data_IF_187419582766
#
_entry.id   IF_187419582766
#
_cell.length_a   1.000
_cell.length_b   1.000
_cell.length_c   1.000
_cell.angle_alpha   90.00
_cell.angle_beta   90.00
_cell.angle_gamma   90.00
#
_symmetry.space_group_name_H-M   'P 1'
#
loop_
_entity.id
_entity.type
_entity.pdbx_description
1 polymer ?
#
# COMPACT_ATOMS: atom_id res chain seq x y z
N UNK A 1 -4.67 -9.77 -15.30
CA UNK A 1 -5.15 -10.33 -13.74
C UNK A 1 -4.28 -9.73 -12.75
N UNK A 2 -4.65 -8.72 -12.15
CA UNK A 2 -3.46 -8.03 -11.21
C UNK A 2 -3.77 -9.30 -10.12
N UNK A 3 -2.64 -9.35 -10.00
CA UNK A 3 -2.89 -10.69 -8.47
C UNK A 3 -2.95 -10.11 -7.40
N UNK A 4 -4.14 -10.19 -6.20
CA UNK A 4 -4.72 -10.00 -5.16
C UNK A 4 -3.30 -10.20 -4.67
N UNK A 5 -2.14 -10.66 -4.66
CA UNK A 5 -1.31 -11.01 -3.89
C UNK A 5 -0.25 -9.77 -3.74
N UNK A 6 0.01 -9.40 -4.76
CA UNK A 6 0.87 -7.97 -4.60
C UNK A 6 0.71 -6.67 -4.11
N UNK A 7 -0.33 -6.19 -3.99
CA UNK A 7 -1.42 -5.84 -3.30
C UNK A 7 -1.10 -6.08 -1.39
N UNK A 8 -0.36 -7.14 -0.75
CA UNK A 8 0.15 -7.55 0.17
C UNK A 8 1.29 -6.02 0.54
N UNK A 9 1.17 -4.97 0.16
CA UNK A 9 1.61 -3.51 0.55
C UNK A 9 1.41 -3.90 2.13
N UNK A 10 2.98 -3.19 2.66
CA UNK A 10 3.23 -3.58 3.70
C UNK A 10 2.67 -2.13 4.99
N UNK A 11 1.49 -3.14 5.48
CA UNK A 11 0.84 -2.40 6.44
C UNK A 11 1.09 -1.34 7.60
N UNK A 12 0.79 -0.59 7.33
CA UNK A 12 0.54 0.62 8.24
C UNK A 12 -0.60 1.18 9.03
N UNK A 13 -0.17 0.92 10.59
CA UNK A 13 -1.51 0.60 11.53
C UNK A 13 -1.33 2.21 12.15
N UNK A 14 -2.09 2.92 12.02
CA UNK A 14 -2.60 4.45 12.74
C UNK A 14 -3.72 4.02 14.04
N UNK A 15 -3.23 4.67 14.95
CA UNK A 15 -3.88 4.95 16.35
C UNK A 15 -3.84 6.00 16.53
N UNK A 16 -5.00 6.66 16.26
CA UNK A 16 -5.45 8.35 17.58
C UNK A 16 -5.58 7.88 18.55
N UNK A 17 -5.09 8.77 19.79
CA UNK A 17 -5.95 8.71 21.13
C UNK A 17 -6.67 9.98 21.45
N UNK A 18 -7.20 9.59 21.71
CA UNK A 18 -8.45 11.06 22.76
C UNK A 18 -7.92 10.98 23.71
N UNK A 19 -8.27 12.27 24.71
CA UNK A 19 -7.59 12.65 25.87
C UNK A 19 -8.77 11.91 27.29
N UNK A 20 -9.28 11.07 26.85
CA UNK A 20 -10.48 10.50 27.90
C UNK A 20 -9.97 8.83 27.78
N UNK A 21 -10.31 8.51 29.58
CA UNK A 21 -10.04 7.32 29.59
C UNK A 21 -10.67 5.87 28.95
N UNK A 22 -12.33 6.41 28.37
CA UNK A 22 -13.39 5.75 27.62
C UNK A 22 -12.17 5.65 26.28
N UNK A 23 -11.95 6.62 26.12
CA UNK A 23 -11.19 6.68 24.29
C UNK A 23 -10.06 5.46 24.32
N UNK A 24 -9.32 5.49 25.55
CA UNK A 24 -8.28 4.24 25.42
C UNK A 24 -8.63 3.20 25.50
N UNK A 25 -9.68 2.64 26.10
CA UNK A 25 -9.95 1.76 25.92
C UNK A 25 -10.83 0.95 25.05
N UNK A 26 -11.64 1.68 24.35
CA UNK A 26 -12.11 1.55 23.00
C UNK A 26 -11.03 1.59 22.19
N UNK A 27 -9.63 2.04 21.80
CA UNK A 27 -8.91 2.11 21.11
C UNK A 27 -7.73 0.49 21.60
N UNK A 28 -7.55 -0.01 22.55
CA UNK A 28 -7.27 -1.22 23.32
C UNK A 28 -8.32 -2.09 22.44
N UNK A 29 -9.52 -2.44 22.44
CA UNK A 29 -10.19 -3.00 21.60
C UNK A 29 -9.88 -2.80 19.99
N UNK A 30 -9.82 -1.85 19.46
CA UNK A 30 -9.55 -1.39 17.82
C UNK A 30 -8.09 -2.36 17.59
N UNK A 31 -6.53 -1.79 18.69
CA UNK A 31 -5.67 -2.54 18.53
C UNK A 31 -5.82 -4.11 18.38
N UNK A 32 -6.63 -4.81 20.04
CA UNK A 32 -6.84 -6.31 19.65
C UNK A 32 -7.12 -6.77 18.35
N UNK A 33 -8.26 -5.82 17.61
CA UNK A 33 -9.19 -6.37 16.37
C UNK A 33 -7.91 -6.39 15.39
N UNK A 34 -6.81 -5.18 15.44
CA UNK A 34 -6.08 -5.27 14.29
C UNK A 34 -5.32 -6.49 14.39
N UNK A 35 -4.58 -6.32 15.43
CA UNK A 35 -3.51 -7.37 16.06
C UNK A 35 -4.18 -9.25 15.34
N UNK A 36 -5.52 -9.07 15.98
CA UNK A 36 -6.12 -10.11 15.26
C UNK A 36 -6.29 -10.71 13.95
N UNK A 37 -6.62 -10.03 13.51
CA UNK A 37 -7.25 -9.55 11.97
C UNK A 37 -5.92 -10.00 11.45
N UNK A 38 -4.85 -9.44 11.47
CA UNK A 38 -3.31 -9.69 11.00
C UNK A 38 -2.83 -11.32 11.39
N UNK A 39 -3.11 -11.90 12.24
CA UNK A 39 -2.45 -13.48 12.62
C UNK A 39 -3.40 -14.30 11.68
N UNK A 40 -4.91 -13.51 11.37
CA UNK A 40 -5.53 -14.77 10.42
C UNK A 40 -5.06 -14.90 9.26
N UNK A 41 -4.12 -14.11 8.87
CA UNK A 41 -4.28 -13.94 7.22
C UNK A 41 -3.06 -14.68 6.71
N UNK A 42 -2.79 -16.35 6.32
CA UNK A 42 -1.43 -17.07 6.52
C UNK A 42 -1.49 -17.18 4.56
N UNK A 43 -0.81 -16.77 4.16
CA UNK A 43 -0.54 -16.94 2.67
C UNK A 43 0.47 -17.63 2.34
N UNK A 44 1.10 -18.72 1.25
CA UNK A 44 1.92 -19.33 1.02
C UNK A 44 2.62 -18.97 0.41
N UNK A 45 3.89 -18.97 1.05
CA UNK A 45 5.58 -18.18 0.33
C UNK A 45 5.69 -18.35 -0.87
N UNK A 46 5.76 -17.44 -1.81
CA UNK A 46 6.55 -16.95 -3.56
C UNK A 46 6.18 -16.21 -3.95
N UNK A 47 6.03 -15.10 -3.58
CA UNK A 47 5.63 -13.36 -4.61
C UNK A 47 6.72 -12.38 -3.79
N UNK A 48 7.67 -12.09 -4.46
CA UNK A 48 8.37 -10.56 -4.03
C UNK A 48 7.86 -9.44 -4.59
N UNK A 49 6.42 -8.82 -3.58
CA UNK A 49 6.14 -7.50 -3.76
C UNK A 49 6.91 -6.25 -3.20
N UNK A 50 8.23 -6.03 -3.98
CA UNK A 50 9.35 -4.89 -2.90
C UNK A 50 9.76 -3.75 -3.48
N UNK A 51 8.65 -3.00 -3.91
CA UNK A 51 8.72 -2.13 -4.95
C UNK A 51 8.28 -0.60 -3.82
N UNK A 52 7.23 -1.05 -2.52
CA UNK A 52 6.93 0.04 -1.47
C UNK A 52 7.16 -0.18 0.39
N UNK A 53 8.12 0.16 0.43
CA UNK A 53 8.22 -0.32 2.26
C UNK A 53 8.07 1.36 3.04
N UNK A 54 6.56 0.84 3.92
CA UNK A 54 6.52 2.05 4.52
C UNK A 54 7.91 2.14 5.59
N UNK A 55 7.66 3.24 6.06
CA UNK A 55 8.76 3.74 6.91
C UNK A 55 8.58 3.53 8.03
N UNK A 56 7.55 3.26 8.85
CA UNK A 56 7.11 2.57 10.07
C UNK A 56 5.37 1.80 10.01
N UNK A 57 5.67 0.37 10.63
CA UNK A 57 4.14 -0.25 10.41
C UNK A 57 3.30 0.03 11.44
N UNK A 58 3.57 1.02 12.54
CA UNK A 58 3.06 1.50 13.25
C UNK A 58 2.98 3.02 13.64
N UNK A 59 2.05 3.80 13.35
CA UNK A 59 2.07 5.06 14.02
C UNK A 59 1.22 5.85 14.71
N UNK A 60 1.04 6.21 15.99
CA UNK A 60 0.80 6.50 17.29
C UNK A 60 0.61 8.32 17.17
N UNK A 61 -0.60 9.02 17.02
CA UNK A 61 -0.92 10.06 17.45
C UNK A 61 -2.16 10.31 17.98
N UNK A 62 -2.14 11.84 18.30
CA UNK A 62 -3.15 12.30 19.54
C UNK A 62 -4.00 12.62 18.57
N UNK A 63 -5.37 13.30 19.02
CA UNK A 63 -6.82 14.03 18.19
C UNK A 63 -6.11 14.95 18.00
N UNK A 64 -6.77 15.47 17.08
CA UNK A 64 -6.59 17.32 16.37
C UNK A 64 -5.01 17.33 15.83
N UNK A 65 -3.66 15.99 15.95
CA UNK A 65 -2.31 16.57 15.65
C UNK A 65 -2.73 15.85 13.98
N UNK A 66 -1.88 16.69 13.44
CA UNK A 66 -1.41 16.16 11.77
C UNK A 66 -0.16 14.59 11.81
N UNK A 67 -0.58 13.86 10.78
CA UNK A 67 0.14 12.48 10.67
C UNK A 67 0.27 12.59 9.47
N UNK A 68 1.68 12.08 9.08
CA UNK A 68 2.22 11.90 8.18
C UNK A 68 2.84 10.04 8.09
N UNK A 69 1.97 9.76 7.08
CA UNK A 69 2.25 7.97 6.75
C UNK A 69 3.24 8.40 5.66
N UNK A 70 4.36 7.81 5.59
CA UNK A 70 5.60 7.59 4.86
C UNK A 70 5.44 6.74 4.05
N UNK A 71 5.72 6.30 2.68
CA UNK A 71 6.25 4.99 2.33
C UNK A 71 7.58 5.31 1.35
N UNK A 72 8.44 4.69 1.39
CA UNK A 72 9.33 4.17 0.41
C UNK A 72 9.29 3.45 -0.98
N UNK A 73 9.52 4.11 -1.41
CA UNK A 73 9.62 3.37 -3.45
C UNK A 73 11.03 2.84 -3.08
N UNK A 74 11.05 1.94 -4.04
CA UNK A 74 12.47 1.16 -3.97
C UNK A 74 13.46 1.66 -5.61
N UNK A 75 12.95 2.84 -6.34
CA UNK A 75 13.16 3.10 -7.35
C UNK A 75 12.57 4.53 -7.22
N UNK A 76 13.32 5.62 -8.24
CA UNK A 76 13.21 6.82 -8.31
C UNK A 76 11.87 6.90 -9.43
N UNK A 77 10.67 7.69 -8.58
CA UNK A 77 9.19 7.67 -9.25
C UNK A 77 9.02 8.28 -10.75
N UNK A 78 8.60 7.95 -11.49
CA UNK A 78 8.09 9.01 -12.74
C UNK A 78 6.80 9.12 -12.76
N UNK A 79 6.69 9.95 -14.03
CA UNK A 79 4.97 10.20 -14.22
C UNK A 79 4.35 9.28 -14.57
N UNK A 80 4.85 8.34 -15.07
CA UNK A 80 3.98 7.16 -15.43
C UNK A 80 3.94 5.89 -14.19
N UNK A 81 4.95 6.29 -12.85
CA UNK A 81 3.99 5.42 -12.08
C UNK A 81 2.71 5.94 -11.08
N UNK A 82 1.93 5.28 -11.10
CA UNK A 82 0.68 6.26 -10.18
C UNK A 82 0.31 5.30 -8.98
N UNK A 83 0.16 6.37 -7.89
CA UNK A 83 0.16 5.76 -6.37
C UNK A 83 -1.33 5.88 -6.09
N UNK A 84 -1.91 4.90 -5.36
CA UNK A 84 -3.01 5.00 -4.85
C UNK A 84 -3.23 4.59 -3.29
N UNK A 85 -3.74 5.38 -2.47
CA UNK A 85 -4.24 5.31 -0.97
C UNK A 85 -5.42 4.62 -0.51
N UNK A 86 -5.52 3.52 0.00
CA UNK A 86 -6.40 3.29 0.67
C UNK A 86 -6.41 3.37 2.44
N UNK A 87 -7.77 3.34 2.87
CA UNK A 87 -7.86 3.27 4.18
C UNK A 87 -8.65 1.73 4.48
N UNK A 88 -8.49 0.70 5.24
CA UNK A 88 -9.34 -0.20 5.65
C UNK A 88 -9.48 -0.10 7.07
N UNK A 89 -10.80 0.17 7.84
CA UNK A 89 -11.32 -0.51 9.06
C UNK A 89 -11.49 -1.46 9.23
N UNK A 90 -11.30 -2.54 10.36
CA UNK A 90 -11.32 -3.81 10.85
C UNK A 90 -12.66 -4.31 10.24
N UNK A 91 -12.58 -5.44 9.60
CA UNK A 91 -13.27 -6.15 8.86
C UNK A 91 -14.33 -5.52 7.94
N UNK A 92 -13.91 -4.45 7.04
CA UNK A 92 -14.48 -3.69 6.21
C UNK A 92 -13.32 -3.76 4.78
N UNK A 93 -14.32 -3.65 3.71
CA UNK A 93 -13.25 -3.44 2.61
C UNK A 93 -12.54 -2.19 2.96
N UNK A 94 -11.42 -2.12 1.62
CA UNK A 94 -10.40 -0.65 2.09
C UNK A 94 -11.38 -0.02 1.21
N UNK A 95 -11.37 1.39 1.33
CA UNK A 95 -11.72 2.26 0.92
C UNK A 95 -10.62 2.93 -0.05
N UNK A 96 -11.13 3.74 -1.08
CA UNK A 96 -10.01 4.59 -1.97
C UNK A 96 -9.83 5.53 -1.24
N UNK A 97 -8.74 6.83 -1.09
CA UNK A 97 -8.59 8.00 -0.57
C UNK A 97 -8.47 8.99 -1.45
N UNK A 98 -7.27 8.72 -1.98
CA UNK A 98 -6.70 9.57 -3.13
C UNK A 98 -5.82 8.71 -4.42
N UNK A 99 -5.42 9.63 -5.06
CA UNK A 99 -4.32 8.99 -6.53
C UNK A 99 -3.78 10.14 -6.70
N UNK A 100 -2.46 10.12 -7.35
CA UNK A 100 -1.19 11.03 -7.93
C UNK A 100 -0.17 9.66 -8.31
N UNK A 101 0.31 10.68 -9.53
CA UNK A 101 1.40 10.31 -10.15
C UNK A 101 2.21 10.40 -9.27
N UNK A 102 3.47 9.20 -9.62
CA UNK A 102 5.13 9.57 -9.12
C UNK A 102 5.81 11.01 -9.21
N UNK A 103 5.40 12.07 -9.99
CA UNK A 103 5.77 13.22 -10.24
C UNK A 103 5.08 14.29 -9.28
N UNK A 104 3.86 13.39 -8.28
CA UNK A 104 3.01 14.92 -7.60
C UNK A 104 2.22 15.48 -8.26
N UNK A 105 1.34 14.81 -9.52
CA UNK A 105 0.47 15.21 -9.63
C UNK A 105 -1.00 14.85 -9.63
N UNK A 106 -2.04 15.48 -9.02
CA UNK A 106 -3.16 14.87 -8.07
C UNK A 106 -3.93 13.87 -9.55
N UNK A 107 -4.40 12.66 -9.29
CA UNK A 107 -5.06 12.08 -10.33
C UNK A 107 -7.15 11.80 -9.87
N UNK A 108 -6.86 12.21 -8.36
CA UNK A 108 -8.83 12.37 -7.82
C UNK A 108 -8.28 13.35 -6.81
N UNK A 109 -9.39 13.97 -6.38
CA UNK A 109 -9.44 14.98 -5.14
C UNK A 109 -9.53 14.08 -3.97
N UNK A 110 -8.97 14.86 -3.08
CA UNK A 110 -8.45 13.85 -1.78
C UNK A 110 -10.00 13.82 -1.02
N UNK A 111 -10.07 13.15 0.14
CA UNK A 111 -11.04 12.75 1.12
C UNK A 111 -10.54 14.13 2.23
N UNK A 112 -11.85 14.97 2.53
CA UNK A 112 -11.60 16.17 3.50
C UNK A 112 -10.23 15.66 4.79
N UNK A 113 -9.56 17.22 5.01
CA UNK A 113 -8.31 16.85 5.55
C UNK A 113 -7.29 15.90 5.11
N UNK A 114 -7.46 15.65 3.67
CA UNK A 114 -6.25 14.41 3.73
C UNK A 114 -5.39 15.13 2.48
N UNK A 115 -4.01 14.75 2.43
CA UNK A 115 -3.25 15.63 1.39
C UNK A 115 -2.44 14.66 0.97
N UNK A 116 -1.84 14.38 0.12
CA UNK A 116 -0.18 13.66 -0.74
C UNK A 116 1.23 14.85 -0.58
N UNK A 117 2.11 14.19 -0.50
CA UNK A 117 3.89 14.67 -0.45
C UNK A 117 4.47 13.49 -1.31
N UNK A 118 5.28 14.29 -2.50
CA UNK A 118 6.09 13.24 -3.28
C UNK A 118 7.78 13.80 -2.07
N UNK A 119 8.29 13.34 -2.31
CA UNK A 119 9.45 13.84 -1.69
C UNK A 119 10.49 14.16 -3.39
N UNK A 120 11.12 14.86 -3.10
CA UNK A 120 11.70 15.62 -4.05
C UNK A 120 12.75 14.92 -4.96
N UNK A 121 13.20 13.61 -4.03
CA UNK A 121 13.89 12.34 -4.89
C UNK A 121 13.02 11.78 -5.48
N UNK A 122 11.81 11.42 -5.16
CA UNK A 122 10.60 10.68 -5.79
C UNK A 122 10.47 9.27 -5.14
N UNK A 123 11.50 9.04 -3.75
CA UNK A 123 11.24 8.55 -3.50
C UNK A 123 10.44 7.91 -1.96
N UNK A 124 10.14 8.99 -1.68
CA UNK A 124 9.24 9.07 -0.68
C UNK A 124 7.56 9.69 -1.07
N UNK A 125 6.91 8.39 -0.76
CA UNK A 125 5.22 8.70 -1.01
C UNK A 125 4.38 9.40 0.21
N UNK A 126 4.53 9.96 1.01
CA UNK A 126 3.60 10.63 2.01
C UNK A 126 1.88 10.85 2.07
N UNK A 127 1.48 10.40 2.77
CA UNK A 127 -0.10 10.28 3.13
C UNK A 127 -0.07 11.33 4.50
N UNK A 128 -0.63 12.94 4.54
CA UNK A 128 -0.53 13.72 5.33
C UNK A 128 -2.08 13.65 5.69
N UNK A 129 -2.56 13.63 6.60
CA UNK A 129 -3.93 14.20 7.64
C UNK A 129 -3.68 15.08 8.20
N UNK A 130 -4.09 16.19 8.10
CA UNK A 130 -3.99 17.69 8.96
C UNK A 130 -4.17 17.85 10.28
N UNK A 131 -5.75 16.56 10.44
CA UNK A 131 -5.86 17.08 11.64
C UNK A 131 -6.74 15.90 12.06
N UNK A 132 -5.95 14.72 12.85
CA UNK A 132 -6.18 13.55 13.37
C UNK A 132 -7.65 13.13 14.17
N UNK A 133 -8.84 12.29 13.97
CA UNK A 133 -9.52 12.01 14.62
C UNK A 133 -9.58 10.61 15.22
N UNK A 134 -10.25 9.98 16.06
CA UNK A 134 -9.96 8.54 16.67
C UNK A 134 -10.96 7.70 15.61
N UNK A 135 -11.86 8.41 14.67
CA UNK A 135 -12.06 7.49 13.61
C UNK A 135 -11.40 7.63 12.20
N UNK A 136 -9.89 8.40 11.69
CA UNK A 136 -9.07 7.56 11.20
C UNK A 136 -8.26 6.82 11.72
N UNK A 137 -8.53 6.06 13.43
CA UNK A 137 -7.86 4.85 13.69
C UNK A 137 -8.26 3.50 12.45
N UNK A 138 -7.23 3.10 11.64
CA UNK A 138 -7.24 2.25 10.77
C UNK A 138 -5.84 1.22 10.10
N UNK A 139 -6.09 0.42 9.19
CA UNK A 139 -5.17 0.48 8.51
C UNK A 139 -4.95 1.13 6.93
N UNK A 140 -3.21 1.71 6.84
CA UNK A 140 -3.46 2.15 5.60
C UNK A 140 -2.57 1.56 4.92
N UNK A 141 -2.80 1.63 3.24
CA UNK A 141 -2.06 1.09 2.76
C UNK A 141 -1.64 2.19 1.12
N UNK A 142 -0.46 1.87 0.75
CA UNK A 142 -0.26 2.86 -0.68
C UNK A 142 0.22 1.54 -1.62
N UNK A 143 -1.16 1.40 -2.89
CA UNK A 143 -0.60 0.62 -4.07
C UNK A 143 0.17 1.39 -5.20
N UNK A 144 1.08 0.98 -5.36
CA UNK A 144 1.51 1.42 -7.11
C UNK A 144 1.54 0.77 -8.12
N UNK A 145 1.42 1.15 -9.34
CA UNK A 145 0.85 0.99 -10.37
C UNK A 145 2.14 1.12 -11.39
N UNK A 146 3.27 0.21 -11.72
CA UNK A 146 3.98 0.22 -13.09
C UNK A 146 3.75 0.50 -13.77
N UNK A 147 4.05 1.23 -14.83
CA UNK A 147 4.03 1.03 -16.21
C UNK A 147 4.80 0.09 -16.36
N UNK A 148 4.26 -1.07 -17.11
CA UNK A 148 5.70 -1.87 -17.40
C UNK A 148 6.49 -1.42 -18.75
N UNK A 149 7.26 -0.49 -18.39
CA UNK A 149 8.38 -0.19 -19.54
C UNK A 149 8.84 -1.92 -19.97
N UNK A 150 8.56 -2.79 -21.30
CA UNK A 150 8.73 -3.49 -22.00
C UNK A 150 10.38 -3.53 -22.05
N UNK A 151 11.06 -3.90 -20.97
CA UNK A 151 12.30 -4.76 -21.56
C UNK A 151 12.34 -5.90 -22.78
N UNK A 152 12.15 -5.54 -23.96
CA UNK A 152 11.52 -6.86 -24.79
C UNK A 152 12.76 -7.28 -24.68
N UNK A 153 13.47 -7.53 -24.29
CA UNK A 153 15.18 -8.57 -24.20
C UNK A 153 14.70 -9.56 -23.41
N UNK A 154 14.08 -9.85 -22.70
CA UNK A 154 13.59 -10.96 -21.72
C UNK A 154 12.58 -11.42 -22.45
N UNK A 155 11.42 -11.21 -22.99
CA UNK A 155 10.44 -11.88 -23.12
C UNK A 155 10.98 -12.74 -24.41
N UNK A 156 11.98 -12.55 -25.06
CA UNK A 156 12.82 -13.74 -26.37
C UNK A 156 13.07 -14.92 -25.59
N UNK A 157 13.58 -15.28 -24.36
CA UNK A 157 14.21 -16.31 -23.63
C UNK A 157 13.18 -17.34 -23.91
N UNK A 158 12.07 -17.02 -23.15
CA UNK A 158 10.84 -17.88 -22.77
C UNK A 158 9.84 -18.46 -24.39
N UNK A 159 10.01 -17.75 -24.91
CA UNK A 159 9.51 -18.26 -26.42
C UNK A 159 10.04 -19.32 -26.90
N UNK A 160 11.55 -19.92 -27.02
CA UNK A 160 12.27 -20.70 -27.97
C UNK A 160 12.37 -21.82 -27.63
N UNK A 161 11.78 -22.22 -25.79
CA UNK A 161 12.02 -23.35 -25.23
C UNK A 161 10.53 -24.33 -25.12
N UNK A 162 9.86 -23.91 -26.17
CA UNK A 162 8.49 -24.70 -25.52
C UNK A 162 8.14 -25.60 -26.88
N UNK A 163 9.45 -25.36 -28.13
CA UNK A 163 8.90 -26.30 -29.55
C UNK A 163 10.13 -27.26 -29.75
N UNK A 164 10.07 -28.50 -28.43
CA UNK A 164 10.95 -29.60 -28.96
C UNK A 164 10.09 -30.35 -28.29
N UNK A 165 8.80 -30.64 -28.70
CA UNK A 165 8.07 -32.03 -28.41
C UNK A 165 8.68 -32.82 -29.61
N UNK A 166 9.29 -34.19 -29.52
CA UNK A 166 9.85 -34.91 -30.30
C UNK A 166 8.10 -36.03 -30.85
N UNK A 167 8.35 -35.94 -32.37
CA UNK A 167 7.03 -36.54 -33.00
C UNK A 167 7.32 -37.95 -32.74
N UNK A 168 6.88 -38.76 -31.99
CA UNK A 168 7.35 -40.03 -31.91
C UNK A 168 5.80 -40.55 -32.94
N UNK A 169 6.14 -40.96 -34.44
CA UNK A 169 4.65 -41.81 -34.96
C UNK A 169 5.37 -42.56 -35.68
N UNK A 170 5.15 -44.09 -35.17
CA UNK A 170 5.02 -45.10 -35.64
C UNK A 170 5.55 -45.41 -37.29
N UNK A 171 6.44 -46.43 -38.00
CA UNK A 171 6.31 -47.60 -38.50
C UNK A 171 6.98 -48.55 -38.05
#
# INVERSE_FOLDING_TARGET
MLSLECYKLSLLIITILAGTLQSVYFLKIIIVMIYKSIKHFSVPLGVSCEELTPNNKEVFSVEGSAVTLSYKYSKQATGSDYFFWYRQYPRKPPEFLISHTGTGAKLSDPVNRLSFHVSDDKKGMDLQISSAAVTDSAVYYCAVTPTVTGNSKTLYKNLWSKDNRILHNIH
#
